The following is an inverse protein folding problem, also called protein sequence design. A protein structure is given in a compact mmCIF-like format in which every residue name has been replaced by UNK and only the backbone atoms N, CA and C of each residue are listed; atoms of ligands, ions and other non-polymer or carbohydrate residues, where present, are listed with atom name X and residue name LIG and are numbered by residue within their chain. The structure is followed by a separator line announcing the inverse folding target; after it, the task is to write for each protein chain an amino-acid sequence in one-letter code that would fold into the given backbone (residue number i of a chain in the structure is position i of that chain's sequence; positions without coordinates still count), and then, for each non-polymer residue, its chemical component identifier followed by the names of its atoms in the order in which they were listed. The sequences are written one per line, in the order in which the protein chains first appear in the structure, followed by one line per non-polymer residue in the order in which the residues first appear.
data_IF_849364408926
#
_entry.id   IF_849364408926
#
_cell.length_a   1.000
_cell.length_b   1.000
_cell.length_c   1.000
_cell.angle_alpha   90.00
_cell.angle_beta   90.00
_cell.angle_gamma   90.00
#
_symmetry.space_group_name_H-M   'P 1'
#
loop_
_entity.id
_entity.type
_entity.pdbx_description
1 polymer ?
#
# COMPACT_ATOMS: atom_id res chain seq x y z
N UNK A 1 21.99 -17.20 -14.52
CA UNK A 1 20.34 -16.54 -14.19
C UNK A 1 20.11 -16.76 -12.44
N UNK A 2 19.75 -17.93 -12.65
CA UNK A 2 18.49 -18.55 -11.05
C UNK A 2 20.07 -18.59 -9.96
N UNK A 3 21.50 -18.53 -9.91
CA UNK A 3 22.16 -18.76 -8.89
C UNK A 3 22.59 -17.19 -8.60
N UNK A 4 21.96 -16.41 -9.47
CA UNK A 4 22.97 -15.12 -9.49
C UNK A 4 21.62 -14.68 -8.52
N UNK A 5 20.14 -14.99 -8.70
CA UNK A 5 19.27 -14.50 -8.24
C UNK A 5 19.05 -14.68 -6.98
N UNK A 6 19.36 -16.50 -6.70
CA UNK A 6 19.61 -16.75 -5.27
C UNK A 6 20.64 -16.02 -4.51
N UNK A 7 21.46 -16.29 -4.98
CA UNK A 7 22.82 -15.18 -4.53
C UNK A 7 22.69 -13.25 -4.23
N UNK A 8 21.63 -12.79 -4.76
CA UNK A 8 21.13 -11.18 -4.44
C UNK A 8 19.71 -11.42 -3.12
N UNK A 9 19.40 -12.79 -3.16
CA UNK A 9 18.45 -13.26 -2.08
C UNK A 9 19.12 -12.99 -0.86
N UNK A 10 20.16 -13.83 -0.67
CA UNK A 10 20.97 -14.35 0.33
C UNK A 10 21.88 -12.90 0.68
N UNK A 11 22.41 -12.14 -0.29
CA UNK A 11 22.69 -10.65 0.22
C UNK A 11 22.13 -9.96 1.17
N UNK A 12 20.34 -9.99 0.09
CA UNK A 12 19.19 -9.70 0.80
C UNK A 12 19.15 -9.80 2.39
N UNK A 13 19.08 -10.92 2.53
CA UNK A 13 18.81 -11.90 3.75
C UNK A 13 19.74 -11.54 4.91
N UNK A 14 20.76 -11.22 4.25
CA UNK A 14 22.18 -10.99 4.97
C UNK A 14 22.00 -9.67 5.78
N UNK A 15 21.29 -8.95 5.24
CA UNK A 15 21.32 -7.62 5.16
C UNK A 15 20.29 -7.17 5.28
N UNK A 16 18.92 -7.30 5.87
CA UNK A 16 17.35 -6.73 5.95
C UNK A 16 17.47 -5.65 6.07
N UNK A 17 18.09 -4.62 6.76
CA UNK A 17 17.43 -3.49 7.77
C UNK A 17 17.32 -2.07 6.00
N UNK A 18 18.37 -2.30 5.05
CA UNK A 18 18.05 -1.33 4.33
C UNK A 18 16.64 -1.60 3.04
N UNK A 19 16.46 -2.81 3.33
CA UNK A 19 15.35 -3.32 2.41
C UNK A 19 13.87 -3.33 3.73
N UNK A 20 13.71 -3.28 4.64
CA UNK A 20 13.10 -3.35 5.30
C UNK A 20 12.62 -1.66 6.16
N UNK A 21 13.41 -1.01 6.18
CA UNK A 21 13.40 0.59 6.34
C UNK A 21 13.27 1.37 5.08
N UNK A 22 13.33 0.73 3.81
CA UNK A 22 12.64 1.27 2.22
C UNK A 22 11.25 0.56 2.35
N UNK A 23 11.13 0.04 2.35
CA UNK A 23 9.50 -1.03 2.04
C UNK A 23 8.74 0.34 3.54
N UNK A 24 9.30 0.01 4.84
CA UNK A 24 8.63 0.85 5.80
C UNK A 24 8.51 2.58 5.45
N UNK A 25 9.37 2.76 4.80
CA UNK A 25 9.27 4.26 4.04
C UNK A 25 8.60 4.40 3.47
N UNK A 26 7.99 3.75 2.23
CA UNK A 26 7.23 3.33 1.07
C UNK A 26 6.03 3.38 1.53
N UNK A 27 5.40 2.57 2.53
CA UNK A 27 4.38 2.12 3.62
C UNK A 27 3.90 3.40 4.16
N UNK A 28 5.17 4.31 4.87
CA UNK A 28 5.05 5.49 5.87
C UNK A 28 4.46 6.54 4.61
N UNK A 29 4.92 7.11 3.83
CA UNK A 29 4.99 7.66 2.27
C UNK A 29 3.06 7.77 2.08
N UNK A 30 2.86 6.82 1.79
CA UNK A 30 1.65 6.23 1.39
C UNK A 30 0.34 5.95 1.96
N UNK A 31 0.45 6.05 3.15
CA UNK A 31 -0.31 5.49 4.52
C UNK A 31 -0.62 6.21 5.62
N UNK A 32 -0.13 7.97 5.20
CA UNK A 32 -0.35 8.69 6.04
C UNK A 32 -1.88 8.58 7.18
N UNK A 33 -1.74 8.27 8.04
CA UNK A 33 -2.86 7.73 9.13
C UNK A 33 -3.67 8.85 9.47
N UNK A 34 -3.89 9.71 8.95
CA UNK A 34 -4.71 10.85 8.31
C UNK A 34 -6.16 10.02 7.77
N UNK A 35 -5.83 9.56 6.68
CA UNK A 35 -6.57 8.57 5.74
C UNK A 35 -7.30 7.82 6.08
N UNK A 36 -7.18 7.08 7.40
CA UNK A 36 -7.94 5.92 8.14
C UNK A 36 -9.27 6.44 8.56
N UNK A 37 -9.74 7.90 9.32
CA UNK A 37 -10.78 8.31 9.77
C UNK A 37 -11.07 9.65 8.66
N UNK A 38 -10.78 9.44 7.78
CA UNK A 38 -11.04 10.39 6.69
C UNK A 38 -12.52 10.67 6.48
N UNK A 39 -13.83 9.70 6.47
CA UNK A 39 -14.86 9.51 6.71
C UNK A 39 -16.01 10.34 8.15
N UNK A 40 -14.98 10.12 8.97
CA UNK A 40 -15.65 10.45 10.27
C UNK A 40 -16.18 11.87 10.24
N UNK A 41 -15.63 12.55 9.84
CA UNK A 41 -16.23 14.30 9.13
C UNK A 41 -17.25 14.29 8.73
N UNK A 42 -16.93 13.48 7.52
CA UNK A 42 -18.25 13.36 6.31
C UNK A 42 -19.39 12.76 7.10
N UNK A 43 -19.45 11.91 8.03
CA UNK A 43 -20.41 11.37 8.38
C UNK A 43 -21.14 12.55 9.44
N UNK A 44 -20.46 12.55 10.05
CA UNK A 44 -20.84 13.88 11.15
C UNK A 44 -22.06 14.63 10.11
N UNK A 45 -21.08 15.51 9.41
CA UNK A 45 -22.28 16.30 8.45
C UNK A 45 -23.09 15.98 7.69
N UNK A 46 -23.01 14.90 7.33
CA UNK A 46 -24.25 13.76 6.53
C UNK A 46 -25.32 13.75 7.39
N UNK A 47 -25.17 13.99 8.85
CA UNK A 47 -26.27 13.46 9.51
C UNK A 47 -26.76 14.93 10.13
N UNK A 48 -25.96 15.80 10.41
CA UNK A 48 -26.45 17.16 10.48
C UNK A 48 -27.31 17.75 9.12
N UNK A 49 -27.18 17.46 7.79
CA UNK A 49 -27.78 17.75 6.74
C UNK A 49 -29.02 17.06 6.66
N UNK A 50 -28.49 15.79 6.90
CA UNK A 50 -29.89 14.64 7.04
C UNK A 50 -31.19 15.14 8.03
N UNK A 51 -30.54 16.03 9.20
CA UNK A 51 -31.58 16.28 10.16
C UNK A 51 -31.92 18.00 9.76
N UNK A 52 -31.24 18.85 9.47
CA UNK A 52 -31.08 20.03 8.50
C UNK A 52 -32.70 19.94 7.46
N UNK A 53 -32.21 18.58 6.66
CA UNK A 53 -33.55 17.84 5.18
C UNK A 53 -34.60 17.87 5.83
N UNK A 54 -35.26 16.93 6.40
CA UNK A 54 -35.78 16.77 7.64
C UNK A 54 -36.95 17.82 7.58
N UNK A 55 -36.17 18.76 8.78
CA UNK A 55 -36.97 19.85 9.56
C UNK A 55 -37.17 20.76 8.64
N UNK A 56 -36.65 21.70 6.93
CA UNK A 56 -37.07 21.93 5.94
C UNK A 56 -38.37 21.17 5.03
N UNK A 57 -37.76 19.83 5.22
CA UNK A 57 -38.83 19.25 3.89
C UNK A 57 -40.45 19.71 5.16
N UNK A 58 -40.55 19.55 6.71
CA UNK A 58 -41.76 19.30 7.22
C UNK A 58 -42.28 21.30 7.67
N UNK A 59 -41.73 21.76 7.58
CA UNK A 59 -41.82 23.56 7.23
C UNK A 59 -42.20 23.89 5.85
N UNK A 60 -42.21 22.81 4.60
CA UNK A 60 -42.12 22.87 3.47
C UNK A 60 -41.14 24.10 2.85
N UNK A 61 -39.93 24.63 3.42
CA UNK A 61 -39.30 25.58 2.93
C UNK A 61 -37.63 24.74 1.65
N UNK A 62 -37.79 25.58 0.93
CA UNK A 62 -36.69 25.12 0.00
C UNK A 62 -35.44 24.59 0.57
N UNK A 63 -35.21 22.98 -0.05
CA UNK A 63 -33.79 22.25 0.47
C UNK A 63 -33.55 21.41 -0.74
N UNK A 64 -33.40 22.26 -1.72
CA UNK A 64 -32.48 21.73 -2.63
C UNK A 64 -30.88 21.52 -2.81
N UNK A 65 -30.40 22.86 -2.12
CA UNK A 65 -29.04 23.18 -1.63
C UNK A 65 -28.30 21.80 -0.56
N UNK A 66 -29.41 21.63 0.42
CA UNK A 66 -29.23 20.70 1.25
C UNK A 66 -29.02 19.38 0.83
N UNK A 67 -29.78 18.81 -0.11
CA UNK A 67 -29.92 17.74 -0.64
C UNK A 67 -28.48 17.74 -1.61
N UNK A 68 -28.34 18.35 -2.42
CA UNK A 68 -27.02 18.70 -3.59
C UNK A 68 -26.07 18.65 -2.28
N UNK A 69 -25.66 19.28 -1.53
CA UNK A 69 -24.56 18.86 -0.51
C UNK A 69 -24.64 17.74 -0.38
N UNK A 70 -25.44 16.71 0.54
CA UNK A 70 -25.80 15.36 0.65
C UNK A 70 -25.62 14.77 -0.33
N UNK A 71 -25.64 14.43 -1.68
CA UNK A 71 -25.18 13.96 -2.98
C UNK A 71 -23.78 14.09 -2.59
N UNK A 72 -23.10 15.39 -2.69
CA UNK A 72 -21.78 15.51 -3.19
C UNK A 72 -21.04 14.86 -1.98
N UNK A 73 -21.50 14.88 -0.60
CA UNK A 73 -20.13 14.58 0.33
C UNK A 73 -20.73 12.92 0.17
N UNK A 74 -22.18 12.49 -0.17
CA UNK A 74 -22.00 10.74 -0.64
C UNK A 74 -20.43 10.50 -1.26
N UNK A 75 -20.67 11.55 -2.41
CA UNK A 75 -19.79 10.54 -3.69
C UNK A 75 -18.17 10.75 -2.71
N UNK A 76 -18.30 12.10 -2.12
CA UNK A 76 -16.65 12.01 -1.91
C UNK A 76 -16.50 11.02 -0.51
N UNK A 77 -17.69 10.28 -0.05
CA UNK A 77 -17.79 9.27 0.87
C UNK A 77 -17.25 8.32 0.43
N UNK A 78 -17.91 7.82 -0.66
CA UNK A 78 -17.33 6.53 -1.60
C UNK A 78 -16.45 6.48 -2.16
N UNK A 79 -15.33 7.82 -2.72
CA UNK A 79 -14.42 8.02 -3.50
C UNK A 79 -13.05 7.50 -2.14
N UNK A 80 -13.28 7.90 -1.11
CA UNK A 80 -12.21 8.15 -0.25
C UNK A 80 -12.21 6.87 0.78
N UNK A 81 -13.42 5.89 0.57
CA UNK A 81 -13.49 4.46 1.46
C UNK A 81 -13.24 3.27 -0.11
N UNK A 82 -13.04 3.84 -1.54
CA UNK A 82 -12.47 3.23 -2.44
C UNK A 82 -11.03 3.18 -2.62
N UNK A 83 -10.25 5.05 -2.43
CA UNK A 83 -8.95 4.98 -1.86
C UNK A 83 -8.19 3.87 -0.63
N UNK A 84 -9.01 3.81 0.29
CA UNK A 84 -8.54 3.57 0.90
C UNK A 84 -8.83 1.96 1.01
N UNK A 85 -9.66 1.10 0.34
CA UNK A 85 -9.43 -0.51 0.14
C UNK A 85 -8.54 -0.65 -0.59
N UNK A 86 -8.15 0.53 -1.77
CA UNK A 86 -6.83 -0.47 -2.59
C UNK A 86 -5.77 0.29 -1.47
N UNK A 87 -5.34 0.94 -0.96
CA UNK A 87 -4.25 1.07 0.64
C UNK A 87 -4.42 -0.18 1.25
N UNK A 88 -5.38 -0.28 2.03
CA UNK A 88 -5.56 -1.76 2.63
C UNK A 88 -4.92 -3.10 2.34
N UNK A 89 -5.19 -3.56 1.10
CA UNK A 89 -4.48 -4.18 -0.13
C UNK A 89 -3.16 -3.90 0.20
N UNK A 90 -2.19 -2.91 -0.04
CA UNK A 90 -1.24 -2.55 -0.18
C UNK A 90 -0.38 -3.20 1.20
N UNK A 91 -1.42 -2.33 1.94
CA UNK A 91 -1.37 -2.48 3.55
C UNK A 91 -0.54 -4.00 4.19
N UNK A 92 -1.49 -5.12 3.40
CA UNK A 92 -1.48 -6.57 4.57
C UNK A 92 -0.52 -7.25 3.53
N UNK A 93 -0.26 -7.00 2.15
CA UNK A 93 0.88 -7.32 1.25
C UNK A 93 2.18 -7.34 1.85
N UNK A 94 2.28 -6.12 2.37
CA UNK A 94 3.74 -5.73 2.96
C UNK A 94 3.91 -6.26 4.70
N UNK A 95 3.00 -5.90 5.44
CA UNK A 95 2.88 -6.76 6.57
C UNK A 95 2.87 -8.05 6.27
N UNK A 96 2.69 -9.02 5.63
CA UNK A 96 2.93 -10.32 5.24
C UNK A 96 4.31 -10.65 4.92
N UNK A 97 5.11 -9.27 3.87
CA UNK A 97 6.01 -9.66 3.64
C UNK A 97 7.24 -9.39 4.09
N UNK A 98 6.89 -8.27 5.17
CA UNK A 98 7.48 -8.14 6.82
C UNK A 98 7.60 -9.17 7.27
N UNK A 99 6.92 -10.15 7.95
CA UNK A 99 6.83 -11.00 8.64
C UNK A 99 7.66 -12.11 7.79
N UNK A 100 7.35 -12.31 6.33
CA UNK A 100 8.14 -13.73 5.90
C UNK A 100 9.19 -13.39 5.97
N UNK A 101 10.13 -12.46 5.71
CA UNK A 101 11.33 -11.93 6.06
C UNK A 101 11.71 -11.94 7.11
N UNK A 102 10.98 -11.66 8.44
CA UNK A 102 12.30 -12.26 9.77
C UNK A 102 11.93 -13.17 10.08
N UNK A 103 10.53 -14.54 8.99
CA UNK A 103 10.91 -15.37 9.25
C UNK A 103 11.76 -16.61 9.07
N UNK A 104 11.97 -16.06 7.71
CA UNK A 104 13.59 -16.04 7.04
C UNK A 104 14.59 -16.05 7.77
N UNK A 105 15.25 -17.18 8.96
CA UNK A 105 16.55 -17.70 9.50
C UNK A 105 17.87 -18.15 8.46
N UNK A 106 17.64 -18.79 7.64
CA UNK A 106 18.57 -19.12 6.84
C UNK A 106 19.22 -18.99 5.65
N UNK A 107 20.26 -18.91 4.89
CA UNK A 107 20.33 -18.97 3.56
C UNK A 107 19.58 -19.94 2.75
N UNK A 108 19.22 -19.52 1.60
CA UNK A 108 18.41 -20.01 0.64
C UNK A 108 19.79 -21.15 -0.09
N UNK A 109 19.38 -22.03 0.10
CA UNK A 109 20.82 -23.69 -0.77
C UNK A 109 20.00 -23.29 -2.46
N UNK A 110 18.60 -23.29 -2.67
CA UNK A 110 18.14 -23.18 -3.84
C UNK A 110 17.67 -22.24 -4.40
N UNK A 111 17.03 -22.27 -5.76
CA UNK A 111 16.35 -21.87 -6.37
C UNK A 111 14.54 -21.75 -6.36
N UNK A 112 13.66 -20.75 -5.01
CA UNK A 112 12.75 -20.52 -5.15
C UNK A 112 11.89 -19.62 -5.95
N UNK A 113 11.16 -20.04 -6.78
CA UNK A 113 10.03 -19.38 -7.76
C UNK A 113 9.26 -18.42 -7.38
N UNK A 114 8.43 -19.16 -5.89
CA UNK A 114 7.67 -18.46 -5.12
C UNK A 114 8.04 -16.94 -4.54
N UNK A 115 9.26 -17.45 -3.51
CA UNK A 115 10.06 -16.53 -2.77
C UNK A 115 10.08 -15.41 -4.38
N UNK A 116 10.78 -15.75 -5.35
CA UNK A 116 11.44 -14.66 -6.68
C UNK A 116 10.06 -13.81 -6.96
N UNK A 117 9.20 -14.54 -7.49
CA UNK A 117 7.66 -13.57 -7.87
C UNK A 117 7.44 -12.72 -6.64
N UNK A 118 7.73 -13.18 -5.56
CA UNK A 118 7.34 -12.43 -3.99
C UNK A 118 8.44 -10.93 -4.10
N UNK A 119 9.77 -11.42 -4.21
CA UNK A 119 10.73 -10.14 -3.72
C UNK A 119 11.11 -9.57 -4.97
N UNK A 120 10.57 -10.09 -6.16
CA UNK A 120 11.79 -9.92 -7.33
C UNK A 120 11.13 -8.93 -8.13
N UNK A 121 11.43 -7.89 -8.50
CA UNK A 121 10.60 -6.98 -9.43
C UNK A 121 11.32 -7.04 -11.06
N UNK A 122 11.97 -6.81 -11.17
CA UNK A 122 13.30 -7.46 -12.62
C UNK A 122 14.23 -7.28 -12.22
N UNK A 123 14.79 -7.89 -13.02
CA UNK A 123 16.30 -8.40 -13.72
C UNK A 123 16.90 -8.04 -14.87
N UNK A 124 17.61 -6.88 -14.50
CA UNK A 124 18.63 -6.57 -15.71
C UNK A 124 19.78 -6.79 -16.18
N UNK A 125 19.92 -7.24 -17.28
CA UNK A 125 21.92 -8.30 -17.59
C UNK A 125 22.42 -7.00 -18.34
N UNK A 126 23.51 -6.60 -17.90
CA UNK A 126 24.50 -6.53 -18.85
C UNK A 126 25.86 -7.63 -19.27
N UNK A 127 26.46 -6.51 -19.56
CA UNK A 127 27.84 -7.65 -20.24
C UNK A 127 28.72 -8.09 -19.34
N UNK A 128 28.66 -7.27 -17.75
CA UNK A 128 29.73 -7.70 -17.09
C UNK A 128 28.58 -8.02 -15.46
N UNK A 129 27.63 -7.99 -15.32
CA UNK A 129 27.12 -7.82 -14.02
C UNK A 129 25.35 -8.36 -14.54
N UNK A 130 24.56 -8.16 -13.53
CA UNK A 130 23.26 -8.53 -13.15
C UNK A 130 22.82 -7.63 -11.97
N UNK A 131 21.68 -6.77 -12.27
CA UNK A 131 21.21 -5.73 -11.49
C UNK A 131 19.80 -6.43 -10.97
N UNK A 132 19.73 -6.75 -9.79
CA UNK A 132 18.20 -7.02 -9.21
C UNK A 132 17.47 -6.11 -8.66
N UNK A 133 16.33 -5.79 -8.96
CA UNK A 133 15.09 -4.93 -8.52
C UNK A 133 14.70 -5.85 -7.83
N UNK A 134 14.47 -5.67 -6.38
CA UNK A 134 13.24 -5.51 -5.68
C UNK A 134 12.04 -4.85 -5.53
N UNK A 135 10.84 -5.39 -5.30
CA UNK A 135 9.78 -4.88 -5.15
C UNK A 135 9.62 -3.44 -4.35
N UNK A 136 10.60 -3.74 -3.15
CA UNK A 136 11.13 -2.45 -2.73
C UNK A 136 11.29 -1.19 -3.21
N UNK A 137 11.94 -1.37 -4.17
CA UNK A 137 12.99 -0.22 -4.88
C UNK A 137 14.33 -0.72 -4.46
N UNK A 138 15.04 -1.39 -3.29
CA UNK A 138 16.27 -1.77 -3.21
C UNK A 138 16.69 -2.82 -4.49
N UNK A 139 18.17 -2.10 -5.36
CA UNK A 139 18.71 -2.67 -6.54
C UNK A 139 20.50 -3.56 -5.69
N UNK A 140 20.43 -4.46 -5.96
CA UNK A 140 21.49 -5.48 -5.78
C UNK A 140 22.44 -5.70 -7.33
N UNK A 141 23.78 -5.59 -7.15
CA UNK A 141 24.41 -5.90 -8.61
C UNK A 141 24.90 -6.93 -8.04
N UNK A 142 25.22 -7.84 -8.75
CA UNK A 142 25.96 -9.05 -9.09
C UNK A 142 27.03 -9.37 -10.21
N UNK A 143 28.36 -9.22 -10.14
CA UNK A 143 29.56 -9.56 -11.13
C UNK A 143 29.65 -10.84 -11.87
N UNK A 144 28.94 -11.00 -12.53
CA UNK A 144 28.97 -12.33 -13.41
C UNK A 144 30.37 -12.55 -13.52
#
# INVERSE_FOLDING_TARGET
MQTAVVKAINELLANKEPFLSTLQKNIATVFNEENDNATDDIDGKLEELQQQLLIQAKSKNDYEDVADEIYRLRELKQNALAENAEREGKRQRIAEMTDFLNEQSCELEEYDEQLVRRLIEKVTVFDDKLTVEFKSGVEIDIEI
#
